data_IF_011416051062
#
_entry.id   IF_011416051062
#
_cell.length_a   1.000
_cell.length_b   1.000
_cell.length_c   1.000
_cell.angle_alpha   90.00
_cell.angle_beta   90.00
_cell.angle_gamma   90.00
#
_symmetry.space_group_name_H-M   'P 1'
#
loop_
_entity.id
_entity.type
_entity.pdbx_description
1 polymer ?
#
# COMPACT_ATOMS: atom_id res chain seq x y z
N UNK A 1 6.99 -28.28 4.70
CA UNK A 1 6.77 -29.48 3.86
C UNK A 1 7.86 -29.08 2.78
N UNK A 2 8.56 -29.83 2.19
CA UNK A 2 9.04 -29.57 0.82
C UNK A 2 8.36 -29.51 -0.48
N UNK A 3 8.82 -28.74 -1.58
CA UNK A 3 8.05 -28.19 -2.69
C UNK A 3 7.31 -27.06 -2.09
N UNK A 4 6.62 -26.79 -0.99
CA UNK A 4 6.24 -25.43 -0.46
C UNK A 4 6.13 -24.22 -1.46
N UNK A 5 5.33 -23.59 -2.02
CA UNK A 5 5.32 -22.27 -2.72
C UNK A 5 4.03 -21.39 -3.15
N UNK A 6 4.24 -20.50 -3.48
CA UNK A 6 3.09 -19.96 -4.37
C UNK A 6 3.18 -19.90 -6.07
N UNK A 7 3.80 -20.12 -6.74
CA UNK A 7 4.37 -20.46 -7.81
C UNK A 7 4.98 -19.31 -8.30
N UNK A 8 5.46 -19.10 -9.96
CA UNK A 8 5.99 -18.18 -10.34
C UNK A 8 4.91 -16.82 -10.45
N UNK A 9 5.33 -15.43 -9.30
CA UNK A 9 4.26 -14.62 -9.69
C UNK A 9 5.23 -13.09 -9.81
N UNK A 10 4.07 -12.07 -9.98
CA UNK A 10 4.96 -10.39 -9.81
C UNK A 10 4.34 -9.85 -8.54
N UNK A 11 4.94 -8.76 -7.98
CA UNK A 11 4.69 -8.18 -7.12
C UNK A 11 4.48 -6.36 -7.75
N UNK A 12 3.34 -6.04 -7.67
CA UNK A 12 3.89 -4.19 -8.05
C UNK A 12 4.57 -3.45 -6.82
N UNK A 13 5.20 -3.77 -5.96
CA UNK A 13 5.92 -3.11 -4.80
C UNK A 13 7.35 -3.68 -4.33
N UNK A 14 8.06 -3.33 -4.28
CA UNK A 14 9.23 -3.58 -3.74
C UNK A 14 9.10 -4.52 -2.32
N UNK A 15 10.10 -5.74 -2.09
CA UNK A 15 10.32 -6.82 -1.25
C UNK A 15 11.37 -7.23 -1.21
N UNK A 16 11.77 -7.07 0.18
CA UNK A 16 12.90 -8.12 1.14
C UNK A 16 12.59 -9.12 1.51
N UNK A 17 12.90 -10.97 1.18
CA UNK A 17 12.90 -11.97 1.58
C UNK A 17 13.73 -12.11 2.51
N UNK A 18 13.46 -12.22 3.94
CA UNK A 18 14.48 -12.71 4.41
C UNK A 18 14.02 -14.40 5.05
N UNK A 19 15.12 -14.73 4.64
CA UNK A 19 15.42 -16.40 5.10
C UNK A 19 15.41 -16.44 6.37
N UNK A 20 14.10 -17.27 7.06
CA UNK A 20 14.34 -17.60 8.48
C UNK A 20 14.90 -19.74 8.41
N UNK A 21 14.76 -19.96 9.09
CA UNK A 21 14.99 -21.25 9.84
C UNK A 21 14.51 -22.00 8.39
N UNK A 22 15.58 -22.93 8.01
CA UNK A 22 15.28 -23.92 6.60
C UNK A 22 16.43 -22.95 5.74
N UNK A 23 15.82 -24.21 4.91
CA UNK A 23 16.52 -23.44 3.46
C UNK A 23 15.03 -23.72 1.93
N UNK A 24 15.33 -22.49 1.25
CA UNK A 24 14.64 -22.07 -0.01
C UNK A 24 15.04 -21.91 -1.10
N UNK A 25 14.79 -22.21 -2.56
CA UNK A 25 15.64 -22.32 -3.44
C UNK A 25 15.16 -21.20 -4.29
N UNK A 26 15.02 -20.05 -4.13
CA UNK A 26 14.30 -18.59 -5.13
C UNK A 26 14.96 -18.57 -6.70
N UNK A 27 14.15 -18.14 -7.27
CA UNK A 27 14.40 -17.80 -8.75
C UNK A 27 13.76 -16.29 -8.95
N UNK A 28 14.42 -15.38 -9.70
CA UNK A 28 14.06 -14.40 -10.10
C UNK A 28 14.29 -13.70 -11.41
N UNK A 29 13.60 -13.84 -12.19
CA UNK A 29 13.92 -13.62 -13.64
C UNK A 29 13.82 -12.13 -14.38
N UNK A 30 14.35 -11.89 -15.65
CA UNK A 30 14.50 -10.51 -16.01
C UNK A 30 12.95 -9.56 -16.28
N UNK A 31 12.98 -7.81 -15.68
CA UNK A 31 11.91 -7.39 -15.59
C UNK A 31 11.62 -7.22 -17.54
N UNK A 32 10.56 -8.56 -17.56
CA UNK A 32 9.79 -8.28 -19.11
C UNK A 32 8.29 -8.65 -18.82
N UNK A 33 7.62 -8.04 -19.80
CA UNK A 33 6.45 -7.47 -19.78
C UNK A 33 5.69 -9.44 -19.98
N UNK A 34 4.87 -9.39 -18.97
CA UNK A 34 4.60 -10.87 -19.13
C UNK A 34 3.01 -11.06 -18.85
N UNK A 35 2.27 -12.26 -19.51
CA UNK A 35 1.02 -12.22 -19.28
C UNK A 35 0.37 -12.93 -17.62
N UNK A 36 -0.22 -12.01 -17.23
CA UNK A 36 -0.71 -12.67 -15.90
C UNK A 36 -1.95 -13.59 -15.94
N UNK A 37 -1.86 -15.21 -15.43
CA UNK A 37 -3.11 -15.60 -15.13
C UNK A 37 -3.14 -16.23 -14.03
N UNK A 38 -4.72 -16.23 -13.58
CA UNK A 38 -5.23 -16.21 -12.51
C UNK A 38 -5.34 -18.04 -12.27
N UNK A 39 -4.89 -18.67 -11.92
CA UNK A 39 -5.10 -20.46 -11.63
C UNK A 39 -6.04 -20.25 -10.36
N UNK A 40 -6.22 -19.59 -9.01
CA UNK A 40 -6.41 -19.34 -7.84
C UNK A 40 -7.35 -17.99 -7.79
N UNK A 41 -8.40 -17.31 -7.90
CA UNK A 41 -8.81 -16.06 -7.43
C UNK A 41 -7.97 -15.53 -6.30
N UNK A 42 -7.10 -15.98 -5.61
CA UNK A 42 -6.54 -15.08 -4.76
C UNK A 42 -5.17 -14.82 -5.20
N UNK A 43 -4.79 -15.51 -6.60
CA UNK A 43 -3.04 -16.10 -6.98
C UNK A 43 -2.90 -15.68 -8.08
N UNK A 44 -2.46 -14.41 -8.35
CA UNK A 44 -1.61 -14.07 -9.68
C UNK A 44 -0.46 -15.06 -9.88
N UNK A 45 -0.58 -15.52 -11.18
CA UNK A 45 0.64 -15.98 -11.55
C UNK A 45 1.29 -15.74 -13.31
N UNK A 46 2.93 -15.99 -13.58
CA UNK A 46 2.98 -15.63 -14.58
C UNK A 46 3.17 -17.42 -15.35
N UNK A 47 3.28 -17.18 -16.51
CA UNK A 47 4.13 -18.52 -17.32
C UNK A 47 5.69 -18.42 -16.36
N UNK A 48 6.02 -19.66 -16.89
CA UNK A 48 7.87 -19.83 -16.06
C UNK A 48 8.89 -18.97 -16.81
N UNK A 49 9.39 -18.28 -16.27
CA UNK A 49 11.09 -17.58 -16.91
C UNK A 49 12.20 -18.47 -16.87
N UNK A 50 12.95 -17.54 -17.67
CA UNK A 50 14.36 -18.19 -17.24
C UNK A 50 15.08 -16.87 -16.37
N UNK A 51 15.87 -17.65 -14.84
CA UNK A 51 16.10 -17.31 -13.88
C UNK A 51 17.96 -15.68 -14.28
N UNK A 52 17.47 -14.99 -13.69
CA UNK A 52 18.75 -14.30 -13.93
C UNK A 52 19.27 -14.24 -12.36
N UNK A 53 18.54 -14.83 -11.22
CA UNK A 53 19.40 -15.07 -10.34
C UNK A 53 18.46 -16.17 -9.67
N UNK A 54 19.13 -18.02 -9.38
CA UNK A 54 19.00 -19.09 -8.99
C UNK A 54 19.77 -19.67 -7.85
N UNK A 55 18.84 -18.85 -6.73
CA UNK A 55 20.39 -19.46 -5.42
C UNK A 55 19.19 -20.51 -4.21
N UNK A 56 20.13 -21.05 -3.51
CA UNK A 56 19.60 -21.68 -2.41
C UNK A 56 20.05 -20.46 -0.90
N UNK A 57 18.58 -20.00 -0.48
CA UNK A 57 19.06 -19.32 0.79
C UNK A 57 19.08 -20.03 1.73
N UNK A 58 19.79 -19.23 2.73
CA UNK A 58 20.16 -19.87 4.06
C UNK A 58 19.80 -18.96 5.28
N UNK A 59 19.53 -19.55 6.58
CA UNK A 59 19.15 -18.64 7.48
C UNK A 59 19.95 -17.24 7.68
N UNK A 60 19.36 -16.08 7.91
CA UNK A 60 19.76 -14.86 7.36
C UNK A 60 20.33 -14.15 6.69
N UNK A 61 19.84 -14.83 5.18
CA UNK A 61 20.11 -14.39 3.42
C UNK A 61 18.98 -13.51 3.20
N UNK A 62 19.04 -12.48 2.63
CA UNK A 62 18.53 -11.73 1.68
C UNK A 62 18.16 -11.59 0.64
N UNK A 63 17.41 -11.69 -0.12
CA UNK A 63 16.96 -11.53 -1.19
C UNK A 63 16.35 -10.04 -1.45
N UNK A 64 16.26 -9.52 -2.33
CA UNK A 64 15.84 -7.94 -2.61
C UNK A 64 15.15 -7.72 -3.98
N UNK A 65 13.93 -8.14 -4.28
CA UNK A 65 12.99 -7.94 -5.61
C UNK A 65 12.38 -6.37 -5.84
N UNK A 66 12.88 -5.54 -6.51
CA UNK A 66 12.15 -4.48 -7.21
C UNK A 66 10.81 -5.24 -8.20
N UNK A 67 9.98 -4.16 -8.06
CA UNK A 67 8.51 -4.26 -8.66
C UNK A 67 8.41 -4.75 -10.05
N UNK A 68 7.96 -5.83 -10.52
CA UNK A 68 7.57 -6.72 -11.70
C UNK A 68 9.26 -7.32 -12.23
N UNK A 69 9.52 -7.39 -11.66
CA UNK A 69 10.83 -9.18 -11.34
C UNK A 69 9.63 -9.87 -11.47
N UNK A 70 10.00 -11.15 -11.93
CA UNK A 70 8.83 -12.53 -11.71
C UNK A 70 9.95 -13.57 -11.16
N UNK A 71 9.18 -14.03 -10.05
CA UNK A 71 9.85 -14.60 -8.95
C UNK A 71 9.20 -15.95 -8.61
N UNK A 72 9.95 -16.48 -8.32
CA UNK A 72 9.33 -18.09 -7.79
C UNK A 72 10.34 -18.98 -6.68
N UNK A 73 9.37 -18.95 -5.33
CA UNK A 73 10.34 -19.70 -4.55
C UNK A 73 9.81 -20.82 -3.72
N UNK A 74 10.39 -21.83 -3.62
CA UNK A 74 10.19 -23.21 -2.93
C UNK A 74 10.56 -23.82 -2.24
N UNK A 75 10.38 -24.38 -1.26
CA UNK A 75 10.89 -24.94 -0.13
C UNK A 75 11.74 -26.31 0.25
N UNK A 76 13.03 -26.20 0.15
CA UNK A 76 13.93 -27.45 0.22
C UNK A 76 13.77 -28.52 1.24
N UNK A 77 13.61 -27.87 2.86
CA UNK A 77 13.29 -28.50 3.51
C UNK A 77 12.18 -27.75 4.51
N UNK A 78 11.73 -28.03 5.82
CA UNK A 78 10.66 -27.37 6.56
C UNK A 78 11.28 -25.84 7.31
N UNK A 79 10.72 -24.97 6.34
CA UNK A 79 11.43 -23.24 5.99
C UNK A 79 10.75 -21.86 6.23
N UNK A 80 10.99 -21.01 7.27
CA UNK A 80 10.41 -19.91 7.24
C UNK A 80 10.81 -18.97 6.27
N UNK A 81 10.16 -17.58 5.90
CA UNK A 81 10.53 -16.53 5.49
C UNK A 81 9.47 -15.20 6.02
N UNK A 82 10.10 -14.02 6.20
CA UNK A 82 9.97 -12.90 6.56
C UNK A 82 9.90 -11.90 5.39
N UNK A 83 8.72 -11.34 4.57
CA UNK A 83 8.36 -11.09 3.45
C UNK A 83 8.28 -9.18 4.32
N UNK A 84 8.98 -8.45 4.01
CA UNK A 84 9.53 -7.03 4.56
C UNK A 84 8.69 -6.69 2.84
N UNK A 85 7.44 -6.24 2.65
CA UNK A 85 6.99 -5.42 1.61
C UNK A 85 6.90 -3.91 1.71
N UNK A 86 6.93 -3.09 0.68
CA UNK A 86 7.14 -1.71 0.91
C UNK A 86 5.69 -1.93 0.09
N UNK A 87 5.05 -0.54 0.32
CA UNK A 87 3.80 0.07 -1.19
C UNK A 87 4.24 1.41 -1.34
N UNK A 88 3.50 1.44 -2.83
CA UNK A 88 3.50 2.68 -3.02
C UNK A 88 1.95 3.05 -3.78
N UNK A 89 1.32 3.69 -3.39
CA UNK A 89 0.26 4.25 -4.06
C UNK A 89 0.10 4.10 -5.60
N UNK A 90 -0.94 3.95 -6.53
CA UNK A 90 -0.85 4.71 -8.12
C UNK A 90 -1.48 5.35 -7.86
N UNK A 91 -1.87 6.39 -9.34
CA UNK A 91 -2.58 7.68 -9.91
C UNK A 91 -3.99 7.17 -9.58
N UNK A 92 -4.85 6.19 -9.14
CA UNK A 92 -6.07 5.88 -9.54
C UNK A 92 -6.30 5.78 -7.59
N UNK A 93 -5.65 5.64 -7.02
CA UNK A 93 -5.76 5.41 -5.11
C UNK A 93 -5.47 6.99 -5.22
N UNK A 94 -4.73 7.27 -5.13
CA UNK A 94 -4.91 8.69 -4.82
C UNK A 94 -5.77 9.67 -5.13
N UNK A 95 -6.34 9.70 -6.46
CA UNK A 95 -7.30 10.14 -6.84
C UNK A 95 -8.74 9.81 -6.38
N UNK A 96 -8.87 8.47 -6.17
CA UNK A 96 -10.20 8.49 -5.33
C UNK A 96 -9.92 8.86 -4.25
N UNK A 97 -8.46 8.68 -3.36
CA UNK A 97 -8.87 9.21 -2.03
C UNK A 97 -8.89 10.51 -2.04
N UNK A 98 -8.46 11.66 -2.97
CA UNK A 98 -8.24 12.60 -2.49
C UNK A 98 -9.86 13.16 -3.03
N UNK A 99 -10.47 12.49 -3.65
CA UNK A 99 -11.92 12.82 -4.25
C UNK A 99 -12.59 12.70 -3.17
N UNK A 100 -12.51 11.13 -2.36
CA UNK A 100 -13.68 11.12 -1.25
C UNK A 100 -13.11 12.29 -0.19
N UNK A 101 -12.25 12.56 0.36
CA UNK A 101 -11.92 13.72 1.19
C UNK A 101 -12.29 15.05 1.20
N UNK A 102 -12.08 15.53 -0.33
CA UNK A 102 -12.83 16.88 -0.94
C UNK A 102 -14.45 16.50 -0.88
N UNK A 103 -15.16 15.50 -0.60
CA UNK A 103 -16.38 15.42 -0.79
C UNK A 103 -16.74 15.45 0.74
N UNK A 104 -16.35 15.02 1.47
CA UNK A 104 -16.54 14.61 2.70
C UNK A 104 -16.46 16.19 3.59
N UNK A 105 -15.37 17.05 2.88
CA UNK A 105 -15.21 18.10 3.86
C UNK A 105 -15.99 19.02 3.33
N UNK A 106 -16.25 18.85 2.10
CA UNK A 106 -17.25 19.87 1.39
C UNK A 106 -16.44 20.86 0.52
N UNK A 107 -15.16 20.56 0.36
CA UNK A 107 -14.37 21.49 -0.34
C UNK A 107 -14.84 21.96 -1.47
N UNK A 108 -14.09 22.85 -2.33
CA UNK A 108 -14.03 23.12 -3.81
C UNK A 108 -15.41 23.19 -4.73
N UNK A 109 -16.08 23.86 -3.67
CA UNK A 109 -17.53 24.89 -3.82
C UNK A 109 -17.79 26.00 -5.06
N UNK A 110 -16.80 26.32 -5.38
CA UNK A 110 -16.49 27.33 -6.60
C UNK A 110 -16.97 26.86 -7.99
N UNK A 111 -18.04 27.35 -8.07
CA UNK A 111 -18.82 27.30 -9.70
C UNK A 111 -17.77 28.07 -11.07
N UNK A 112 -17.81 26.88 -12.39
CA UNK A 112 -17.39 27.58 -13.13
C UNK A 112 -18.51 28.78 -13.55
N UNK A 113 -17.55 30.07 -13.83
CA UNK A 113 -17.82 31.19 -14.21
C UNK A 113 -17.48 31.42 -15.72
N UNK A 114 -18.27 32.16 -16.30
CA UNK A 114 -18.04 32.28 -17.90
C UNK A 114 -18.32 33.58 -18.22
N UNK A 115 -18.28 34.76 -17.65
CA UNK A 115 -18.71 36.44 -17.88
C UNK A 115 -18.36 36.72 -19.26
N UNK A 116 -17.24 36.13 -19.87
CA UNK A 116 -16.60 36.39 -20.95
C UNK A 116 -16.56 35.50 -21.81
N UNK A 117 -17.88 34.87 -22.11
CA UNK A 117 -18.20 33.57 -22.95
C UNK A 117 -17.88 33.44 -24.63
N UNK A 118 -16.89 32.87 -24.63
CA UNK A 118 -16.20 32.89 -26.51
C UNK A 118 -17.63 32.51 -27.81
N UNK A 119 -17.70 33.25 -28.56
CA UNK A 119 -18.33 33.07 -29.50
C UNK A 119 -17.89 31.38 -30.48
N UNK A 120 -18.74 30.87 -31.13
CA UNK A 120 -18.96 29.47 -31.53
C UNK A 120 -19.65 29.54 -32.98
N UNK A 121 -19.17 28.80 -33.22
CA UNK A 121 -19.74 28.49 -34.78
C UNK A 121 -20.81 27.83 -34.91
N UNK A 122 -20.19 26.24 -34.07
CA UNK A 122 -21.78 25.48 -33.79
C UNK A 122 -22.06 25.58 -32.36
N UNK A 123 -23.38 25.76 -31.89
CA UNK A 123 -23.60 25.80 -30.30
C UNK A 123 -23.51 24.88 -29.30
N UNK A 124 -23.20 23.72 -30.01
CA UNK A 124 -23.47 22.49 -29.20
C UNK A 124 -21.40 21.88 -29.61
N UNK A 125 -21.21 22.38 -29.51
CA UNK A 125 -19.49 22.89 -29.68
C UNK A 125 -18.93 23.07 -27.58
N UNK A 126 -17.78 21.90 -27.22
CA UNK A 126 -17.70 22.91 -26.22
C UNK A 126 -15.91 23.36 -26.70
N UNK A 127 -15.42 24.31 -26.46
CA UNK A 127 -14.52 25.06 -27.16
C UNK A 127 -13.14 24.77 -26.05
N UNK A 128 -12.00 24.01 -27.13
CA UNK A 128 -10.86 23.97 -25.63
C UNK A 128 -10.60 24.97 -24.87
N UNK A 129 -10.77 26.02 -24.68
CA UNK A 129 -10.68 27.23 -23.63
C UNK A 129 -11.71 26.84 -22.79
N UNK A 130 -12.42 26.26 -22.33
CA UNK A 130 -13.92 25.59 -22.01
C UNK A 130 -13.48 24.93 -20.63
N UNK A 131 -12.78 23.73 -22.08
CA UNK A 131 -12.27 22.19 -20.70
C UNK A 131 -10.77 22.71 -20.63
N UNK A 132 -10.03 23.43 -20.64
CA UNK A 132 -9.06 24.06 -19.89
C UNK A 132 -9.40 24.79 -18.65
N UNK A 133 -10.36 25.89 -19.02
CA UNK A 133 -10.76 26.06 -17.44
C UNK A 133 -11.24 25.02 -16.40
N UNK A 134 -11.95 24.20 -16.91
CA UNK A 134 -12.70 23.47 -15.73
C UNK A 134 -11.22 22.30 -15.37
N UNK A 135 -10.14 22.02 -16.32
CA UNK A 135 -9.01 21.26 -16.07
C UNK A 135 -8.53 21.82 -14.70
N UNK A 136 -8.42 23.32 -14.68
CA UNK A 136 -7.56 24.32 -14.01
C UNK A 136 -8.20 24.44 -12.96
N UNK A 137 -9.73 24.45 -12.75
CA UNK A 137 -10.49 24.40 -11.56
C UNK A 137 -10.31 23.17 -10.65
N UNK A 138 -10.00 21.58 -11.88
CA UNK A 138 -9.26 20.75 -10.99
C UNK A 138 -7.59 20.50 -10.44
N UNK A 139 -7.18 21.44 -10.86
CA UNK A 139 -5.30 21.34 -10.44
C UNK A 139 -5.57 21.92 -9.42
N UNK A 140 -5.77 23.47 -9.77
CA UNK A 140 -6.36 24.54 -8.54
C UNK A 140 -7.06 23.96 -7.58
N UNK A 141 -7.42 22.94 -7.26
CA UNK A 141 -7.73 22.35 -5.94
C UNK A 141 -6.81 21.22 -5.46
N UNK A 142 -6.53 20.34 -6.55
CA UNK A 142 -5.30 19.56 -6.01
C UNK A 142 -4.20 20.07 -5.65
N UNK A 143 -3.58 21.19 -6.13
CA UNK A 143 -2.55 22.20 -5.82
C UNK A 143 -2.45 23.73 -4.64
N UNK A 144 -3.67 23.42 -3.82
CA UNK A 144 -3.68 23.51 -2.41
C UNK A 144 -3.33 23.45 -1.20
N UNK A 145 -2.24 23.97 -0.94
CA UNK A 145 -0.76 22.64 -0.45
C UNK A 145 -1.22 22.31 0.82
N UNK A 146 -2.48 23.15 2.06
CA UNK A 146 -2.67 22.35 2.97
C UNK A 146 -3.47 21.15 3.00
N UNK A 147 -4.55 21.19 1.55
CA UNK A 147 -5.39 20.27 1.55
C UNK A 147 -4.59 19.27 1.15
N UNK A 148 -4.44 19.22 0.49
CA UNK A 148 -3.10 18.09 0.01
C UNK A 148 -2.37 17.57 0.86
N UNK A 149 -1.85 18.26 1.67
CA UNK A 149 -0.92 17.73 2.71
C UNK A 149 -1.97 17.18 3.90
N UNK A 150 -2.56 17.38 4.00
CA UNK A 150 -3.29 16.92 5.16
C UNK A 150 -3.92 15.40 5.04
N UNK A 151 -4.69 15.96 3.48
CA UNK A 151 -5.25 14.51 3.25
C UNK A 151 -4.26 13.49 2.75
N UNK A 152 -2.97 13.97 1.81
CA UNK A 152 -2.16 12.49 2.06
C UNK A 152 -1.72 11.89 3.14
N UNK A 153 -1.15 12.89 4.65
CA UNK A 153 -0.97 12.36 5.83
C UNK A 153 -2.00 11.30 6.37
N UNK A 154 -3.17 11.74 6.36
CA UNK A 154 -4.49 11.02 6.68
C UNK A 154 -4.84 9.61 5.84
N UNK A 155 -4.13 9.66 4.75
CA UNK A 155 -4.33 8.55 4.05
C UNK A 155 -3.47 7.47 4.16
N UNK A 156 -2.15 7.63 4.07
CA UNK A 156 -0.83 6.91 4.18
C UNK A 156 -0.63 6.70 5.21
N UNK A 157 -1.34 7.06 6.58
CA UNK A 157 -1.15 6.76 7.69
C UNK A 157 -2.03 5.60 7.75
N UNK A 158 -3.07 5.16 6.97
CA UNK A 158 -3.35 4.10 7.46
C UNK A 158 -2.94 2.95 7.44
N UNK A 159 -2.93 1.70 7.90
CA UNK A 159 -2.68 -0.09 7.44
C UNK A 159 -4.07 -0.06 6.51
N UNK A 160 -3.49 -0.72 5.78
CA UNK A 160 -4.00 -2.04 4.54
C UNK A 160 -3.93 -3.58 5.05
N UNK A 161 -3.82 -3.93 6.58
CA UNK A 161 -4.54 -4.47 7.17
C UNK A 161 -5.18 -4.40 8.39
N UNK A 162 -5.76 -5.63 9.03
CA UNK A 162 -6.49 -5.15 10.12
C UNK A 162 -5.52 -5.43 11.35
N UNK A 163 -5.84 -4.07 12.09
CA UNK A 163 -4.90 -3.81 13.36
C UNK A 163 -5.14 -4.31 14.50
N UNK A 164 -4.66 -4.57 15.57
CA UNK A 164 -5.22 -5.45 17.31
C UNK A 164 -5.39 -4.63 18.10
N UNK A 165 -6.58 -3.47 17.87
CA UNK A 165 -7.12 -2.35 18.59
C UNK A 165 -7.69 -3.04 19.76
N UNK A 166 -7.63 -2.66 20.92
CA UNK A 166 -7.63 -3.03 21.71
C UNK A 166 -8.00 -1.61 22.50
N UNK A 167 -8.78 -0.97 23.09
CA UNK A 167 -9.08 0.19 23.62
C UNK A 167 -9.11 -0.29 25.62
N UNK A 168 -8.11 0.78 26.44
CA UNK A 168 -7.87 0.14 27.66
C UNK A 168 -9.13 0.47 28.43
N UNK A 169 -9.37 -0.28 29.02
CA UNK A 169 -10.73 -0.33 30.31
C UNK A 169 -10.41 -0.16 31.37
N UNK A 170 -10.54 0.81 32.32
CA UNK A 170 -11.31 2.10 32.18
C UNK A 170 -10.07 2.95 30.91
N UNK A 171 -10.30 3.86 30.54
CA UNK A 171 -9.67 4.50 29.62
C UNK A 171 -8.38 5.67 30.84
N UNK A 172 -6.99 5.96 30.52
CA UNK A 172 -6.21 6.34 31.36
C UNK A 172 -6.31 7.92 31.32
N UNK A 173 -6.32 8.46 32.36
CA UNK A 173 -6.09 9.33 33.18
C UNK A 173 -5.00 10.04 32.82
N UNK A 174 -4.86 11.30 32.21
CA UNK A 174 -3.27 12.10 31.32
C UNK A 174 -2.43 12.07 32.71
N UNK A 175 -2.49 11.96 34.30
CA UNK A 175 -2.03 11.89 35.28
C UNK A 175 -1.48 10.38 35.22
N UNK A 176 -1.99 9.96 34.94
CA UNK A 176 -1.68 8.08 35.20
C UNK A 176 -0.82 7.87 33.98
N UNK A 177 -0.75 8.55 32.32
CA UNK A 177 0.27 8.34 31.72
C UNK A 177 1.64 8.84 32.14
N UNK A 178 1.64 10.00 32.62
CA UNK A 178 2.48 10.73 33.29
C UNK A 178 3.51 10.29 34.66
N UNK A 179 2.91 9.79 35.07
CA UNK A 179 3.62 8.94 36.31
C UNK A 179 3.80 7.58 35.63
N UNK A 180 3.21 6.68 35.04
CA UNK A 180 3.72 5.49 34.59
C UNK A 180 5.26 5.68 33.88
N UNK A 181 5.03 6.58 32.93
CA UNK A 181 6.31 7.43 32.26
C UNK A 181 7.38 7.37 33.05
N UNK A 182 7.01 8.75 34.27
CA UNK A 182 8.22 8.63 35.50
C UNK A 182 8.84 7.48 35.98
N UNK A 183 7.94 6.60 36.39
CA UNK A 183 8.42 5.19 37.21
C UNK A 183 8.84 4.21 36.14
N UNK A 184 9.35 4.44 35.04
CA UNK A 184 10.04 3.35 34.25
C UNK A 184 8.90 2.43 33.95
N UNK A 185 7.83 2.55 34.01
CA UNK A 185 6.90 1.72 33.97
C UNK A 185 6.28 1.45 32.33
N UNK A 186 6.85 0.07 31.97
CA UNK A 186 6.46 0.18 30.54
C UNK A 186 4.89 -0.40 30.25
N UNK A 187 4.00 0.67 30.25
CA UNK A 187 2.58 0.14 30.45
C UNK A 187 2.05 -0.83 29.19
N UNK A 188 2.11 -2.25 29.54
CA UNK A 188 1.66 -3.36 29.01
C UNK A 188 -0.10 -3.18 29.29
N UNK A 189 -0.54 -3.26 27.62
CA UNK A 189 -1.82 -3.40 28.16
C UNK A 189 -2.15 -4.73 28.82
N UNK A 190 -3.26 -5.13 29.66
CA UNK A 190 -3.39 -6.05 30.60
C UNK A 190 -3.54 -7.06 29.90
N UNK A 191 -2.47 -8.23 29.69
CA UNK A 191 -2.67 -9.26 29.89
C UNK A 191 -3.30 -10.09 30.55
N UNK A 192 -5.18 -10.32 30.99
CA UNK A 192 -6.08 -10.77 31.95
C UNK A 192 -4.76 -11.77 33.03
N UNK A 193 -4.35 -11.31 33.80
CA UNK A 193 -3.53 -12.61 34.42
C UNK A 193 -4.75 -13.30 35.72
N UNK A 194 -5.19 -14.49 35.12
CA UNK A 194 -5.90 -15.08 35.93
C UNK A 194 -7.32 -15.67 35.27
N UNK A 195 -7.27 -16.57 34.56
CA UNK A 195 -7.88 -17.97 34.45
C UNK A 195 -7.31 -19.30 34.90
N UNK A 196 -7.27 -19.55 36.07
CA UNK A 196 -6.93 -21.13 37.03
C UNK A 196 -8.18 -21.66 37.15
N UNK A 197 -8.29 -22.59 35.81
CA UNK A 197 -9.04 -23.64 36.32
C UNK A 197 -8.30 -24.75 35.65
#
# INVERSE_FOLDING_TARGET
MPGGGVGPHLDQYDVFIIQGTGRRRWRVGEKVPMKQHCPHPDLLQVDPFEAIIDEEMEPGDILYIPPGFPHEGYSLENSLNYSVGYRAPNARELFSGFADYVLQRELGSQRYADPDVPSRDHPADILPTELDRLREMMLGLINQPEHFKQWFGEFITQSRHELDVAPPEPPYQPDEIYDALQQGDTGTPGRPAGAAH
#
